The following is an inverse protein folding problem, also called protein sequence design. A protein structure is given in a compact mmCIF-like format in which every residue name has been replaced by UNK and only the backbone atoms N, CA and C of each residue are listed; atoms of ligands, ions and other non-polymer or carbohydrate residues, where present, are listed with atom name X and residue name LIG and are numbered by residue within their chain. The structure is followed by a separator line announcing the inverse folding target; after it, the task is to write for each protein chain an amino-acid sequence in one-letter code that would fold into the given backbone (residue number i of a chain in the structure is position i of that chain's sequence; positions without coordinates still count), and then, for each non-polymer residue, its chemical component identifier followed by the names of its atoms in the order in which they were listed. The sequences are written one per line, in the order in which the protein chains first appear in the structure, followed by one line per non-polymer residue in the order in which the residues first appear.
data_IF_956631655544
#
_entry.id   IF_956631655544
#
_cell.length_a   1.000
_cell.length_b   1.000
_cell.length_c   1.000
_cell.angle_alpha   90.00
_cell.angle_beta   90.00
_cell.angle_gamma   90.00
#
_symmetry.space_group_name_H-M   'P 1'
#
loop_
_entity.id
_entity.type
_entity.pdbx_description
1 polymer ?
#
# COMPACT_ATOMS: atom_id res chain seq x y z
N UNK A 1 16.51 54.31 7.45
CA UNK A 1 16.74 53.81 6.23
C UNK A 1 16.71 51.95 7.08
N UNK A 2 16.44 50.91 6.36
CA UNK A 2 16.61 49.53 6.98
C UNK A 2 18.16 49.11 6.86
N UNK A 3 18.71 48.57 7.53
CA UNK A 3 20.05 47.94 7.90
C UNK A 3 20.11 46.87 8.49
N UNK A 4 21.03 45.85 8.44
CA UNK A 4 21.89 44.75 9.11
C UNK A 4 22.24 44.92 10.01
N UNK A 5 22.02 44.47 11.48
CA UNK A 5 23.07 44.71 12.55
C UNK A 5 24.25 43.94 12.39
N UNK A 6 23.99 43.03 11.62
CA UNK A 6 25.48 41.84 11.33
C UNK A 6 25.61 41.38 9.62
N UNK A 7 26.22 42.04 8.86
CA UNK A 7 26.80 41.29 7.73
C UNK A 7 26.84 39.93 7.22
N UNK A 8 27.58 39.44 8.23
CA UNK A 8 28.01 37.73 8.70
C UNK A 8 26.53 37.32 9.28
N UNK A 9 26.03 37.52 10.13
CA UNK A 9 24.92 37.08 10.39
C UNK A 9 23.32 36.70 9.53
N UNK A 10 23.70 38.22 8.54
CA UNK A 10 22.65 38.04 7.52
C UNK A 10 22.98 37.13 6.65
N UNK A 11 23.99 37.21 6.26
CA UNK A 11 24.66 36.64 5.09
C UNK A 11 24.50 35.28 5.44
N UNK A 12 25.04 34.37 6.86
CA UNK A 12 24.41 33.12 6.73
C UNK A 12 23.02 32.52 7.34
N UNK A 13 22.38 33.52 7.51
CA UNK A 13 20.72 33.50 7.32
C UNK A 13 20.11 33.15 6.03
N UNK A 14 20.70 33.78 4.90
CA UNK A 14 20.14 34.08 3.79
C UNK A 14 20.86 32.78 2.86
N UNK A 15 21.78 32.40 3.34
CA UNK A 15 22.18 30.94 2.58
C UNK A 15 21.59 29.81 3.50
N UNK A 16 20.93 29.89 4.59
CA UNK A 16 20.44 28.75 5.40
C UNK A 16 19.00 28.96 4.54
N UNK A 17 18.61 30.17 4.35
CA UNK A 17 16.98 30.37 3.76
C UNK A 17 16.78 29.63 2.39
N UNK A 18 18.12 29.82 1.17
CA UNK A 18 18.00 29.36 0.28
C UNK A 18 18.39 28.12 0.28
N UNK A 19 19.66 27.52 0.89
CA UNK A 19 19.56 25.83 0.99
C UNK A 19 18.26 25.17 1.97
N UNK A 20 17.78 25.75 1.97
CA UNK A 20 16.45 25.27 2.72
C UNK A 20 14.90 25.29 1.45
N UNK A 21 15.26 25.94 0.80
CA UNK A 21 14.00 26.64 -0.20
C UNK A 21 14.56 25.42 -1.56
N UNK A 22 15.95 25.59 -1.74
CA UNK A 22 16.59 24.33 -2.68
C UNK A 22 15.97 23.15 -2.46
N UNK A 23 16.49 22.59 -1.11
CA UNK A 23 15.86 21.51 -0.81
C UNK A 23 14.36 21.51 -0.70
N UNK A 24 13.59 22.39 -0.87
CA UNK A 24 12.22 21.76 -0.97
C UNK A 24 12.05 21.91 -2.84
N UNK A 25 12.72 22.45 -3.09
CA UNK A 25 12.59 21.82 -4.96
C UNK A 25 12.23 20.17 -5.42
N UNK A 26 10.91 20.32 -5.86
CA UNK A 26 10.87 18.88 -6.20
C UNK A 26 11.10 18.18 -7.65
N UNK A 27 10.94 17.78 -8.21
CA UNK A 27 10.68 17.51 -10.36
C UNK A 27 8.65 17.22 -9.94
N UNK A 28 8.12 18.33 -10.37
CA UNK A 28 6.35 18.48 -10.30
C UNK A 28 5.91 17.01 -10.96
N UNK A 29 5.67 16.75 -10.15
CA UNK A 29 4.88 15.17 -10.82
C UNK A 29 3.39 15.43 -10.51
N UNK A 30 2.73 14.78 -12.11
CA UNK A 30 1.06 14.70 -12.11
C UNK A 30 0.93 14.11 -11.21
N UNK A 31 -0.22 14.46 -10.18
CA UNK A 31 -1.29 13.71 -9.42
C UNK A 31 -2.12 13.30 -10.23
N UNK A 32 -2.89 11.88 -10.18
CA UNK A 32 -3.87 11.23 -11.32
C UNK A 32 -4.90 11.00 -10.07
N UNK A 33 -4.86 10.51 -8.96
CA UNK A 33 -6.15 10.15 -8.15
C UNK A 33 -7.44 11.86 -8.53
N UNK A 34 -8.66 10.70 -9.26
CA UNK A 34 -9.71 11.17 -8.98
C UNK A 34 -10.61 10.41 -8.24
N UNK A 35 -11.76 11.26 -7.10
CA UNK A 35 -12.22 11.13 -6.51
C UNK A 35 -11.88 10.78 -4.93
N UNK A 36 -12.16 9.79 -4.46
CA UNK A 36 -11.86 9.03 -3.14
C UNK A 36 -10.34 8.39 -3.34
N UNK A 37 -9.42 8.37 -2.42
CA UNK A 37 -8.18 7.56 -2.55
C UNK A 37 -8.53 6.46 -2.20
N UNK A 38 -7.99 5.53 -2.94
CA UNK A 38 -8.09 3.68 -2.45
C UNK A 38 -6.76 3.28 -1.56
N UNK A 39 -7.27 2.45 -0.80
CA UNK A 39 -6.61 2.30 0.58
C UNK A 39 -5.11 2.24 0.36
N UNK A 40 -4.18 2.74 0.88
CA UNK A 40 -2.54 2.43 0.67
C UNK A 40 -2.18 1.27 1.11
N UNK A 41 -1.71 0.80 0.29
CA UNK A 41 -0.52 -0.39 0.33
C UNK A 41 0.50 -0.19 1.08
N UNK A 42 0.05 -1.37 2.16
CA UNK A 42 1.05 -1.29 3.81
C UNK A 42 1.62 -2.52 3.99
N UNK A 43 2.47 -2.44 4.16
CA UNK A 43 2.81 -4.19 5.09
C UNK A 43 2.75 -3.87 6.45
N UNK A 44 1.28 -4.52 6.78
CA UNK A 44 1.25 -4.42 8.24
C UNK A 44 1.12 -3.38 9.09
N UNK A 45 0.61 -3.34 10.36
CA UNK A 45 -0.32 -2.30 10.64
C UNK A 45 -0.16 -1.49 11.81
N UNK A 46 -0.93 -0.21 12.36
CA UNK A 46 -2.48 0.22 12.03
C UNK A 46 -2.24 1.90 11.35
N UNK A 47 -3.27 2.58 11.23
CA UNK A 47 -3.79 3.57 11.74
C UNK A 47 -5.20 4.44 11.31
N UNK A 48 -5.99 5.21 11.49
CA UNK A 48 -7.08 5.89 10.97
C UNK A 48 -7.35 6.50 9.51
N UNK A 49 -6.16 5.75 8.25
CA UNK A 49 -6.32 5.44 6.98
C UNK A 49 -6.74 4.49 6.92
N UNK A 50 -7.58 4.16 5.98
CA UNK A 50 -7.66 2.71 5.68
C UNK A 50 -6.25 2.15 4.58
N UNK A 51 -6.47 1.14 5.43
CA UNK A 51 -4.77 0.68 4.81
C UNK A 51 -4.73 -0.97 3.92
N UNK A 52 -4.47 -1.00 3.17
CA UNK A 52 -4.67 -2.81 2.86
C UNK A 52 -3.36 -3.58 3.15
N UNK A 53 -3.59 -4.42 4.16
CA UNK A 53 -2.60 -5.28 4.45
C UNK A 53 -2.06 -6.42 3.87
N UNK A 54 -0.59 -6.56 3.10
CA UNK A 54 -0.13 -7.53 1.95
C UNK A 54 0.86 -8.22 2.72
N UNK A 55 1.22 -9.08 3.09
CA UNK A 55 2.53 -10.55 3.37
C UNK A 55 2.88 -10.14 2.33
N UNK A 56 4.30 -10.15 2.28
CA UNK A 56 5.18 -10.66 1.18
C UNK A 56 5.68 -12.42 1.13
N UNK A 57 5.22 -13.30 0.42
CA UNK A 57 5.78 -14.62 0.51
C UNK A 57 7.72 -14.68 0.40
N UNK A 58 7.62 -15.42 0.25
CA UNK A 58 9.53 -15.46 0.30
C UNK A 58 9.75 -15.53 -0.94
N UNK A 59 9.35 -15.83 -2.16
CA UNK A 59 9.79 -16.04 -3.41
C UNK A 59 10.33 -14.57 -4.34
N UNK A 60 10.77 -14.71 -4.67
CA UNK A 60 11.60 -13.50 -5.50
C UNK A 60 10.74 -12.69 -6.16
N UNK A 61 9.97 -13.26 -6.54
CA UNK A 61 8.81 -13.62 -7.66
C UNK A 61 7.50 -12.44 -7.28
N UNK A 62 7.11 -12.89 -6.30
CA UNK A 62 6.30 -12.24 -4.92
C UNK A 62 6.56 -11.00 -4.40
N UNK A 63 8.34 -11.17 -4.03
CA UNK A 63 8.86 -9.54 -3.78
C UNK A 63 9.14 -8.40 -4.51
N UNK A 64 9.35 -9.13 -5.35
CA UNK A 64 9.23 -8.39 -7.02
C UNK A 64 8.15 -7.07 -7.28
N UNK A 65 7.09 -8.37 -7.03
CA UNK A 65 5.68 -7.59 -7.63
C UNK A 65 4.96 -7.04 -5.92
N UNK A 66 5.47 -7.29 -4.79
CA UNK A 66 5.39 -6.40 -3.40
C UNK A 66 6.17 -5.42 -3.53
N UNK A 67 7.55 -5.07 -4.08
CA UNK A 67 8.23 -3.76 -4.10
C UNK A 67 7.82 -2.78 -5.38
N UNK A 68 6.95 -3.60 -6.17
CA UNK A 68 6.38 -2.37 -7.33
C UNK A 68 4.85 -1.87 -6.17
N UNK A 69 4.63 -2.56 -6.09
CA UNK A 69 2.97 -2.12 -5.38
C UNK A 69 3.06 -1.36 -3.93
N UNK A 70 3.64 -1.57 -3.11
CA UNK A 70 4.15 -0.87 -2.24
C UNK A 70 3.94 0.39 -1.87
N UNK A 71 3.07 1.18 -0.86
CA UNK A 71 3.43 2.40 -0.71
C UNK A 71 4.29 2.55 0.82
N UNK A 72 4.45 1.67 1.85
CA UNK A 72 5.32 1.65 2.54
C UNK A 72 5.33 0.07 3.21
N UNK A 73 6.99 -0.13 2.91
CA UNK A 73 7.61 -1.40 3.31
C UNK A 73 7.71 -1.21 4.88
N UNK A 74 7.15 -2.30 5.87
CA UNK A 74 7.64 -2.59 7.23
C UNK A 74 8.79 -3.93 6.75
N UNK A 75 9.85 -3.58 7.21
CA UNK A 75 10.43 -4.76 7.45
C UNK A 75 11.02 -5.15 8.60
N UNK A 76 10.31 -6.63 8.98
CA UNK A 76 10.82 -7.72 9.82
C UNK A 76 12.54 -7.50 9.78
N UNK A 77 12.72 -7.40 11.17
CA UNK A 77 14.30 -7.93 11.37
C UNK A 77 14.38 -8.47 12.58
N UNK A 78 14.82 -9.78 12.96
CA UNK A 78 15.08 -10.66 13.99
C UNK A 78 16.37 -9.68 14.99
N UNK A 79 16.07 -9.23 15.68
CA UNK A 79 16.80 -8.87 16.92
C UNK A 79 18.15 -9.77 17.37
N UNK A 80 17.85 -11.33 17.50
CA UNK A 80 18.29 -12.58 17.66
C UNK A 80 19.30 -13.15 16.89
N UNK A 81 18.78 -13.08 15.47
CA UNK A 81 19.52 -13.79 14.87
C UNK A 81 20.15 -12.44 13.67
N UNK A 82 19.85 -11.07 13.96
CA UNK A 82 20.22 -10.05 13.31
C UNK A 82 19.76 -10.07 11.71
N UNK A 83 20.24 -9.25 10.56
CA UNK A 83 20.19 -9.60 8.72
C UNK A 83 20.28 -10.58 8.05
N UNK A 84 18.77 -11.22 8.09
CA UNK A 84 18.85 -12.11 7.08
C UNK A 84 19.31 -11.46 5.57
N UNK A 85 19.74 -12.50 4.62
CA UNK A 85 19.66 -12.09 2.84
C UNK A 85 18.53 -12.06 2.31
N UNK A 86 17.44 -11.98 2.71
CA UNK A 86 16.48 -12.24 1.87
C UNK A 86 16.05 -10.61 2.03
N UNK A 87 16.07 -10.22 3.52
CA UNK A 87 15.54 -8.44 3.42
C UNK A 87 16.22 -7.92 3.06
N UNK A 88 17.93 -7.88 2.78
CA UNK A 88 18.58 -7.58 1.80
C UNK A 88 17.94 -7.42 0.46
N UNK A 89 18.04 -8.73 0.10
CA UNK A 89 17.44 -8.87 -1.79
C UNK A 89 16.64 -7.91 -1.94
N UNK A 90 15.12 -8.24 -0.78
CA UNK A 90 13.86 -7.05 -1.14
C UNK A 90 14.31 -5.70 -1.17
N UNK A 91 15.34 -5.23 -0.10
CA UNK A 91 15.58 -3.65 -0.03
C UNK A 91 16.56 -3.79 -1.29
N UNK A 92 16.93 -4.42 -2.05
CA UNK A 92 17.93 -4.07 -3.30
C UNK A 92 16.04 -3.99 -4.18
N UNK A 93 15.93 -4.98 -4.74
CA UNK A 93 14.70 -4.75 -5.31
C UNK A 93 13.98 -3.30 -5.25
N UNK A 94 13.52 -3.29 -4.31
CA UNK A 94 13.11 -1.65 -3.69
C UNK A 94 13.63 -0.87 -3.87
N UNK A 95 14.94 -1.09 -4.33
CA UNK A 95 15.89 0.33 -4.79
C UNK A 95 15.59 0.49 -6.45
N UNK A 96 15.61 -0.55 -6.83
CA UNK A 96 15.75 -0.79 -8.20
C UNK A 96 14.24 -0.14 -8.99
N UNK A 97 13.11 -0.68 -8.46
CA UNK A 97 11.75 -0.66 -8.65
C UNK A 97 11.55 1.01 -8.12
N UNK A 98 12.54 1.63 -7.52
CA UNK A 98 12.06 3.70 -7.15
C UNK A 98 12.03 3.51 -5.81
N UNK A 99 12.39 2.90 -4.56
CA UNK A 99 12.60 2.79 -3.13
C UNK A 99 11.34 3.38 -2.53
N UNK A 100 10.21 2.90 -2.27
CA UNK A 100 9.16 3.67 -1.82
C UNK A 100 9.37 3.48 0.05
N UNK A 101 8.70 4.31 0.86
CA UNK A 101 9.09 4.76 1.93
C UNK A 101 8.93 3.03 2.34
N UNK A 102 10.25 2.61 3.78
CA UNK A 102 10.35 1.68 4.47
C UNK A 102 10.26 2.00 6.16
N UNK A 103 10.82 0.96 6.83
CA UNK A 103 10.52 1.14 8.13
C UNK A 103 11.13 0.17 8.58
N UNK A 104 12.02 -0.37 9.39
CA UNK A 104 12.60 -1.35 10.02
C UNK A 104 12.19 -1.74 11.25
N UNK A 105 11.36 -2.86 11.50
CA UNK A 105 10.62 -2.96 12.74
C UNK A 105 11.39 -4.10 13.25
N UNK A 106 11.85 -4.06 14.83
CA UNK A 106 12.90 -5.24 15.41
C UNK A 106 12.21 -6.19 15.88
N UNK A 107 11.95 -7.49 15.61
CA UNK A 107 11.27 -8.62 16.46
C UNK A 107 12.51 -9.18 17.32
N UNK A 108 11.77 -10.15 18.06
CA UNK A 108 12.39 -10.77 19.16
C UNK A 108 13.14 -10.39 19.95
N UNK A 109 13.07 -9.20 20.39
CA UNK A 109 13.69 -8.36 21.08
C UNK A 109 13.08 -8.96 22.99
N UNK A 110 13.02 -9.98 23.01
CA UNK A 110 12.29 -10.42 24.51
C UNK A 110 13.32 -10.13 25.34
N UNK A 111 14.50 -9.79 25.65
CA UNK A 111 14.87 -9.31 26.73
C UNK A 111 14.88 -8.27 27.12
N UNK A 112 13.78 -7.61 26.63
CA UNK A 112 12.70 -6.28 26.72
C UNK A 112 11.29 -6.49 26.79
N UNK A 113 10.63 -6.02 27.48
CA UNK A 113 9.27 -6.64 28.00
C UNK A 113 8.41 -5.76 26.37
N UNK A 114 7.75 -6.32 25.64
CA UNK A 114 7.65 -5.55 23.83
C UNK A 114 6.22 -4.62 24.98
N UNK A 115 5.76 -3.47 24.34
CA UNK A 115 4.75 -3.16 25.31
C UNK A 115 3.68 -2.54 24.58
N UNK A 116 2.19 -3.27 25.10
CA UNK A 116 1.16 -2.45 23.93
C UNK A 116 1.18 -1.05 23.36
N UNK A 117 1.88 0.12 24.31
CA UNK A 117 2.63 1.13 23.60
C UNK A 117 3.21 1.69 22.51
N UNK A 118 4.04 0.84 22.77
CA UNK A 118 4.72 0.39 21.25
C UNK A 118 4.79 0.31 19.89
N UNK A 119 3.83 -0.81 19.72
CA UNK A 119 2.44 -1.03 18.87
C UNK A 119 1.37 0.11 18.57
N UNK A 120 1.42 0.95 19.59
CA UNK A 120 0.47 2.30 19.88
C UNK A 120 0.59 3.44 18.95
N UNK A 121 2.50 3.17 19.50
CA UNK A 121 3.56 4.50 19.05
C UNK A 121 3.97 4.31 17.32
N UNK A 122 4.20 3.13 17.11
CA UNK A 122 4.15 2.60 15.51
C UNK A 122 2.83 3.25 14.33
N UNK A 123 1.34 2.49 15.19
CA UNK A 123 0.06 3.31 15.00
C UNK A 123 0.37 4.19 14.45
N UNK A 124 0.63 5.29 15.15
CA UNK A 124 0.70 6.59 15.17
C UNK A 124 1.61 7.16 14.47
N UNK A 125 2.68 6.59 13.97
CA UNK A 125 3.72 6.87 13.38
C UNK A 125 3.25 6.54 12.17
N UNK A 126 3.24 5.16 11.37
CA UNK A 126 1.99 5.18 10.44
C UNK A 126 1.26 6.29 9.78
N UNK A 127 0.20 6.31 10.66
CA UNK A 127 -0.71 7.41 10.72
C UNK A 127 -0.39 8.65 9.75
N UNK A 128 0.95 9.51 10.35
CA UNK A 128 1.48 10.78 10.02
C UNK A 128 2.10 10.30 9.00
N UNK A 129 2.79 9.55 8.22
CA UNK A 129 3.06 9.90 6.70
C UNK A 129 2.38 9.81 5.78
N UNK A 130 3.01 10.95 4.95
CA UNK A 130 2.41 10.79 3.77
C UNK A 130 3.19 10.14 2.57
N UNK A 131 2.84 9.56 1.68
CA UNK A 131 3.13 8.22 0.74
C UNK A 131 3.93 8.89 -0.78
N UNK A 132 4.89 8.87 -1.21
CA UNK A 132 5.41 9.48 -2.18
C UNK A 132 4.83 8.90 -3.52
N UNK A 133 3.95 9.10 -4.35
CA UNK A 133 3.80 8.18 -5.87
C UNK A 133 4.58 8.00 -6.37
N UNK A 134 5.08 6.99 -6.60
CA UNK A 134 6.29 6.39 -7.54
C UNK A 134 5.81 6.56 -9.37
N UNK A 135 6.63 6.65 -10.18
CA UNK A 135 5.77 6.92 -11.79
C UNK A 135 5.21 6.15 -12.26
N UNK A 136 5.85 4.92 -11.67
CA UNK A 136 5.04 3.67 -12.41
C UNK A 136 3.72 3.78 -12.17
N UNK A 137 3.60 4.01 -10.49
CA UNK A 137 2.07 3.85 -10.20
C UNK A 137 1.02 5.02 -10.68
N UNK A 138 1.45 6.27 -11.04
CA UNK A 138 1.14 7.31 -11.60
C UNK A 138 0.60 7.16 -12.83
N UNK A 139 1.43 5.79 -13.88
CA UNK A 139 1.26 6.34 -14.92
C UNK A 139 0.82 5.20 -15.66
N UNK A 140 0.53 3.98 -14.93
CA UNK A 140 -0.42 2.53 -15.67
C UNK A 140 -1.53 2.13 -14.60
N UNK A 141 -2.54 1.72 -14.72
CA UNK A 141 -3.75 0.86 -13.98
C UNK A 141 -3.30 -0.15 -13.75
N UNK A 142 -3.62 -0.51 -12.01
CA UNK A 142 -3.21 -1.75 -11.35
C UNK A 142 -4.16 -2.30 -10.85
N UNK A 143 -4.77 -3.57 -10.24
CA UNK A 143 -5.53 -3.53 -8.94
C UNK A 143 -4.59 -4.73 -8.26
N UNK A 144 -4.68 -4.31 -7.03
CA UNK A 144 -4.46 -5.34 -6.00
C UNK A 144 -5.77 -6.00 -5.49
N UNK A 145 -5.49 -7.67 -5.54
CA UNK A 145 -6.60 -8.69 -6.11
C UNK A 145 -6.84 -8.79 -4.32
N UNK A 146 -8.08 -8.75 -3.49
CA UNK A 146 -8.85 -8.82 -2.35
C UNK A 146 -9.28 -10.41 -2.03
N UNK A 147 -9.83 -10.65 -3.44
CA UNK A 147 -10.85 -11.66 -3.72
C UNK A 147 -10.97 -12.00 -5.04
N UNK A 148 -10.82 -13.46 -5.09
CA UNK A 148 -10.68 -14.31 -6.35
C UNK A 148 -12.25 -15.26 -6.05
N UNK A 149 -13.10 -15.53 -7.28
CA UNK A 149 -13.71 -16.37 -7.43
C UNK A 149 -14.27 -16.91 -8.27
N UNK A 150 -13.88 -18.13 -8.73
CA UNK A 150 -14.65 -18.92 -9.98
C UNK A 150 -16.05 -18.72 -10.34
N UNK A 151 -16.34 -18.45 -11.36
CA UNK A 151 -17.64 -18.48 -11.93
C UNK A 151 -17.98 -19.84 -12.81
N UNK A 152 -17.13 -20.29 -13.00
CA UNK A 152 -16.95 -22.05 -13.93
C UNK A 152 -18.14 -22.67 -13.21
N UNK A 153 -19.25 -23.11 -14.27
CA UNK A 153 -20.37 -24.26 -13.98
C UNK A 153 -19.65 -25.28 -13.56
N UNK A 154 -20.02 -25.53 -12.25
CA UNK A 154 -19.39 -26.72 -11.58
C UNK A 154 -19.16 -28.54 -12.30
N UNK A 155 -20.48 -28.35 -13.45
CA UNK A 155 -21.23 -29.25 -14.85
C UNK A 155 -19.68 -29.54 -15.22
N UNK A 156 -18.88 -28.26 -15.65
CA UNK A 156 -18.00 -28.34 -16.72
C UNK A 156 -16.56 -28.78 -16.38
N UNK A 157 -16.44 -28.18 -14.42
CA UNK A 157 -15.05 -28.87 -13.97
C UNK A 157 -15.42 -30.21 -13.51
N UNK A 158 -16.22 -31.08 -13.31
CA UNK A 158 -16.55 -32.47 -13.24
C UNK A 158 -16.58 -33.28 -14.54
N UNK A 159 -16.98 -32.74 -15.56
CA UNK A 159 -16.44 -33.35 -17.11
C UNK A 159 -15.35 -33.43 -17.49
N UNK A 160 -14.96 -32.00 -17.08
CA UNK A 160 -13.11 -32.06 -18.09
C UNK A 160 -12.43 -31.40 -16.65
N UNK A 161 -11.70 -31.53 -16.20
CA UNK A 161 -10.71 -31.07 -15.09
C UNK A 161 -10.18 -30.22 -15.08
N UNK A 162 -9.32 -30.32 -16.38
CA UNK A 162 -8.42 -28.93 -17.33
C UNK A 162 -9.38 -28.32 -18.36
N UNK A 163 -10.43 -27.99 -17.92
CA UNK A 163 -11.29 -26.99 -19.24
C UNK A 163 -10.69 -25.24 -18.38
N UNK A 164 -11.47 -24.68 -19.38
CA UNK A 164 -10.85 -23.15 -19.89
C UNK A 164 -11.93 -22.72 -18.16
N UNK A 165 -11.38 -21.78 -17.38
CA UNK A 165 -12.06 -21.56 -15.84
C UNK A 165 -12.45 -20.26 -15.74
N UNK A 166 -13.34 -19.52 -15.58
CA UNK A 166 -13.87 -18.14 -15.85
C UNK A 166 -13.90 -17.67 -14.31
N UNK A 167 -12.92 -16.88 -14.12
CA UNK A 167 -12.35 -16.31 -12.79
C UNK A 167 -12.94 -14.70 -12.74
N UNK A 168 -14.02 -14.27 -12.00
CA UNK A 168 -14.07 -13.40 -11.15
C UNK A 168 -12.77 -12.77 -10.39
N UNK A 169 -12.28 -11.61 -10.22
CA UNK A 169 -11.62 -10.69 -9.32
C UNK A 169 -12.06 -9.30 -9.15
N UNK A 170 -11.82 -9.61 -7.76
CA UNK A 170 -12.46 -8.17 -6.81
C UNK A 170 -11.10 -7.52 -5.75
N UNK A 171 -10.63 -6.81 -6.64
CA UNK A 171 -9.93 -5.40 -5.67
C UNK A 171 -9.93 -4.01 -6.20
N UNK A 172 -9.29 -3.19 -4.95
CA UNK A 172 -9.14 -1.77 -5.46
C UNK A 172 -8.41 -1.42 -6.80
N UNK A 173 -8.80 -0.61 -7.85
CA UNK A 173 -8.07 0.06 -8.89
C UNK A 173 -7.49 1.00 -8.41
N UNK A 174 -5.69 0.94 -9.14
CA UNK A 174 -5.02 1.78 -8.33
C UNK A 174 -4.09 2.64 -9.79
N UNK A 175 -3.90 3.84 -9.30
CA UNK A 175 -3.21 4.45 -10.10
C UNK A 175 -4.03 5.14 -11.29
N UNK A 176 -3.45 4.88 -12.43
CA UNK A 176 -4.75 5.40 -13.89
C UNK A 176 -6.46 4.57 -13.93
N UNK A 177 -7.24 5.35 -14.22
CA UNK A 177 -8.07 5.09 -14.45
C UNK A 177 -8.08 4.13 -15.82
N UNK A 178 -8.82 2.64 -15.74
CA UNK A 178 -9.49 1.77 -16.79
C UNK A 178 -10.23 2.04 -17.94
N UNK A 179 -9.32 2.15 -18.68
CA UNK A 179 -10.19 2.75 -20.68
C UNK A 179 -11.37 1.41 -20.78
N UNK A 180 -12.56 1.83 -20.48
CA UNK A 180 -13.76 1.36 -21.29
C UNK A 180 -13.43 0.76 -22.50
N UNK A 181 -13.47 -0.97 -22.35
CA UNK A 181 -13.03 -1.53 -23.96
C UNK A 181 -11.57 -2.00 -24.03
N UNK A 182 -11.07 -1.66 -22.98
CA UNK A 182 -9.97 -2.52 -22.66
C UNK A 182 -9.86 -3.83 -22.85
N UNK A 183 -9.52 -4.82 -23.63
CA UNK A 183 -9.15 -6.36 -23.99
C UNK A 183 -8.10 -6.85 -22.98
N UNK A 184 -7.26 -6.31 -22.62
CA UNK A 184 -6.18 -7.31 -22.41
C UNK A 184 -5.82 -6.66 -21.05
N UNK A 185 -5.81 -7.79 -19.56
CA UNK A 185 -5.05 -7.82 -18.48
C UNK A 185 -4.46 -9.05 -17.54
N UNK A 186 -3.48 -8.71 -17.41
CA UNK A 186 -1.87 -9.89 -16.97
C UNK A 186 -1.88 -10.01 -15.40
N UNK A 187 -1.98 -10.96 -15.07
CA UNK A 187 -2.15 -11.64 -13.95
C UNK A 187 -0.79 -12.28 -13.39
N UNK A 188 0.08 -10.98 -12.54
CA UNK A 188 1.21 -11.20 -12.18
C UNK A 188 0.68 -11.64 -10.37
N UNK A 189 0.87 -12.57 -10.29
CA UNK A 189 0.09 -13.29 -8.74
C UNK A 189 -0.42 -12.45 -8.23
N UNK A 190 -0.63 -11.91 -7.29
CA UNK A 190 -2.26 -11.01 -6.67
C UNK A 190 -2.43 -9.37 -7.46
N UNK A 191 -1.25 -9.37 -8.68
CA UNK A 191 -1.44 -8.34 -9.11
C UNK A 191 -2.70 -8.14 -10.82
N UNK A 192 -3.14 -7.87 -10.88
CA UNK A 192 -3.81 -7.13 -12.30
C UNK A 192 -2.94 -6.06 -13.10
N UNK A 193 -2.61 -6.71 -13.94
CA UNK A 193 -1.76 -5.42 -14.81
C UNK A 193 -1.75 -5.03 -16.41
N UNK A 194 -2.27 -4.27 -17.34
CA UNK A 194 -2.39 -4.52 -18.88
C UNK A 194 -1.70 -5.45 -19.42
N UNK A 195 -2.01 -6.28 -19.80
CA UNK A 195 -1.20 -7.17 -20.99
C UNK A 195 -1.86 -8.50 -21.23
N UNK A 196 -2.16 -9.01 -22.41
CA UNK A 196 -2.56 -10.79 -22.04
C UNK A 196 -3.84 -10.97 -22.19
N UNK A 197 -4.65 -10.93 -20.96
CA UNK A 197 -6.02 -12.18 -20.48
C UNK A 197 -7.14 -11.19 -21.35
N UNK A 198 -7.65 -11.88 -22.20
CA UNK A 198 -9.71 -11.25 -22.10
C UNK A 198 -9.88 -11.10 -20.87
N UNK A 199 -10.40 -9.67 -20.94
CA UNK A 199 -10.94 -9.33 -19.81
C UNK A 199 -12.41 -8.66 -20.30
N UNK A 200 -13.34 -9.10 -19.57
CA UNK A 200 -14.76 -8.43 -19.28
C UNK A 200 -14.96 -7.63 -18.66
N UNK A 201 -15.78 -6.31 -18.55
CA UNK A 201 -15.80 -5.05 -18.02
C UNK A 201 -16.64 -5.74 -16.96
N UNK A 202 -16.11 -5.38 -15.54
CA UNK A 202 -17.22 -5.60 -14.12
C UNK A 202 -17.74 -4.89 -13.60
N UNK A 203 -19.01 -4.47 -13.15
CA UNK A 203 -19.22 -3.00 -12.44
C UNK A 203 -18.89 -2.65 -11.34
N UNK A 204 -18.76 -1.56 -11.01
CA UNK A 204 -18.32 -1.13 -9.81
C UNK A 204 -19.17 -1.85 -8.93
N UNK A 205 -18.51 -2.68 -7.69
CA UNK A 205 -18.82 -2.42 -6.68
C UNK A 205 -19.26 -1.64 -5.35
N UNK A 206 -19.75 -1.24 -4.37
CA UNK A 206 -19.82 -0.25 -2.90
C UNK A 206 -18.57 -0.94 -2.15
N UNK A 207 -17.83 0.16 -1.82
CA UNK A 207 -16.93 -0.26 -0.89
C UNK A 207 -17.30 -1.01 0.24
N UNK A 208 -16.55 -2.05 0.54
CA UNK A 208 -16.42 -2.51 1.98
C UNK A 208 -16.31 -2.22 3.27
N UNK A 209 -15.56 -1.51 3.28
CA UNK A 209 -15.04 -0.50 4.24
C UNK A 209 -14.96 1.00 3.85
N UNK A 210 -15.87 1.61 4.06
CA UNK A 210 -15.69 3.19 3.65
C UNK A 210 -15.44 3.80 4.68
N UNK A 211 -15.15 4.82 4.40
CA UNK A 211 -14.63 6.07 4.92
C UNK A 211 -15.24 6.72 6.12
N UNK A 212 -15.20 7.02 7.20
CA UNK A 212 -15.46 7.75 8.00
C UNK A 212 -16.06 9.07 7.42
N UNK A 213 -17.05 9.92 7.60
CA UNK A 213 -17.13 11.39 6.51
C UNK A 213 -16.24 11.93 7.79
N UNK A 214 -15.76 13.14 6.70
CA UNK A 214 -14.68 14.13 7.61
C UNK A 214 -15.35 15.23 8.57
N UNK A 215 -16.64 15.20 8.33
CA UNK A 215 -17.01 15.80 9.96
C UNK A 215 -16.50 15.33 10.90
N UNK A 216 -16.59 14.38 11.59
CA UNK A 216 -15.95 13.52 13.06
C UNK A 216 -14.41 14.07 12.82
N UNK A 217 -14.11 15.08 13.25
CA UNK A 217 -12.56 14.91 13.20
C UNK A 217 -11.82 14.80 14.48
N UNK A 218 -12.23 13.76 15.70
CA UNK A 218 -11.66 13.79 16.58
C UNK A 218 -12.51 12.06 17.17
N UNK A 219 -11.53 11.10 17.23
CA UNK A 219 -11.54 9.84 17.79
C UNK A 219 -12.06 9.01 16.84
N UNK A 220 -11.60 7.92 16.61
CA UNK A 220 -12.85 6.94 15.36
C UNK A 220 -13.68 5.82 16.69
N UNK A 221 -14.48 5.63 16.52
CA UNK A 221 -15.18 4.92 17.32
C UNK A 221 -15.10 3.62 17.04
N UNK A 222 -14.74 2.61 17.97
CA UNK A 222 -15.10 0.96 17.76
C UNK A 222 -15.86 0.27 16.52
N UNK A 223 -17.04 0.60 16.68
CA UNK A 223 -17.86 0.46 15.33
C UNK A 223 -17.47 1.37 14.11
N UNK A 224 -16.67 2.28 13.99
CA UNK A 224 -16.31 2.63 12.95
C UNK A 224 -14.56 2.33 12.53
N UNK A 225 -14.49 1.02 13.37
CA UNK A 225 -12.63 0.18 12.86
C UNK A 225 -13.00 -0.80 12.27
N UNK A 226 -14.18 -0.49 11.03
CA UNK A 226 -13.94 -1.83 9.92
C UNK A 226 -12.75 -2.93 9.34
N UNK A 227 -12.32 -3.99 9.84
CA UNK A 227 -11.90 -4.61 8.64
C UNK A 227 -12.30 -5.97 7.91
N UNK A 228 -11.97 -5.79 6.70
CA UNK A 228 -11.90 -6.26 5.39
C UNK A 228 -11.09 -7.63 5.44
N UNK A 229 -11.36 -8.49 5.23
CA UNK A 229 -10.50 -9.76 4.85
C UNK A 229 -10.59 -11.20 4.69
N UNK A 230 -11.36 -10.90 3.54
CA UNK A 230 -12.25 -12.72 2.77
C UNK A 230 -11.57 -13.46 2.97
N UNK A 231 -9.98 -13.71 2.48
CA UNK A 231 -9.41 -14.54 2.32
C UNK A 231 -8.89 -15.51 3.99
N UNK A 232 -8.86 -14.34 4.78
CA UNK A 232 -8.60 -14.59 6.19
C UNK A 232 -9.54 -15.48 6.91
N UNK A 233 -10.21 -16.28 6.75
CA UNK A 233 -10.85 -17.39 7.46
C UNK A 233 -12.30 -16.50 8.32
N UNK A 234 -12.15 -15.49 8.57
CA UNK A 234 -13.16 -14.19 8.82
C UNK A 234 -14.52 -14.18 8.34
N UNK A 235 -14.57 -14.91 6.83
CA UNK A 235 -15.90 -14.52 6.12
C UNK A 235 -15.69 -13.40 5.03
N UNK A 236 -16.91 -13.43 4.29
CA UNK A 236 -16.83 -12.09 3.10
C UNK A 236 -17.34 -10.78 3.78
N UNK A 237 -17.92 -11.17 5.21
CA UNK A 237 -18.43 -9.94 5.75
C UNK A 237 -17.58 -8.87 6.67
N UNK A 238 -17.27 -7.54 6.28
CA UNK A 238 -16.50 -6.71 7.10
C UNK A 238 -17.17 -6.53 8.28
N UNK A 239 -15.67 -7.02 9.50
CA UNK A 239 -16.50 -6.68 11.21
C UNK A 239 -15.73 -6.02 11.87
N UNK A 240 -16.64 -5.35 12.74
CA UNK A 240 -15.69 -4.33 13.69
C UNK A 240 -14.85 -4.96 14.85
N UNK A 241 -13.24 -4.53 14.86
CA UNK A 241 -12.56 -4.70 15.45
C UNK A 241 -13.07 -4.02 17.07
N UNK A 242 -13.74 -5.19 18.05
CA UNK A 242 -13.48 -5.39 19.24
C UNK A 242 -12.51 -5.93 20.37
N UNK A 243 -11.59 -5.05 20.41
CA UNK A 243 -10.53 -5.14 21.17
C UNK A 243 -10.80 -4.78 22.97
#
# INVERSE_FOLDING_TARGET
AFGFTSSVKAKRSQMRATEKEQRRLHIPTIDRSYGEPPPYVVVVQEPPRQLQFVDCPNDINGMIDCAKIADLALLLIDASHGFEMETFEFLNLMQNHGLPKFMGVLTHLDKFKCTKTDICNLTKFISVKKFPSLHWRTCRPYVVVDRFEDVTPPERVHMNNKCDRSITIYGYLRGCNLKKGTKSCNLHGMLVSMTALKFSWGTGLADPCPLPSAAKKKGLRDKEKLFYAPMSGLGDLPRTLSI
#
